data_IF_600695790753
#
_entry.id   IF_600695790753
#
_cell.length_a   1.000
_cell.length_b   1.000
_cell.length_c   1.000
_cell.angle_alpha   90.00
_cell.angle_beta   90.00
_cell.angle_gamma   90.00
#
_symmetry.space_group_name_H-M   'P 1'
#
loop_
_entity.id
_entity.type
_entity.pdbx_description
1 polymer ?
#
# COMPACT_ATOMS: atom_id res chain seq x y z
N UNK A 1 10.19 7.77 -17.51
CA UNK A 1 8.80 7.64 -17.81
C UNK A 1 8.59 7.61 -16.64
N UNK A 2 7.86 8.60 -15.72
CA UNK A 2 7.02 8.66 -14.11
C UNK A 2 6.33 7.38 -14.22
N UNK A 3 6.38 6.47 -13.69
CA UNK A 3 5.78 4.99 -13.37
C UNK A 3 4.83 4.85 -12.64
N UNK A 4 3.57 4.66 -12.85
CA UNK A 4 2.24 5.36 -12.00
C UNK A 4 1.96 3.67 -10.95
N UNK A 5 1.93 4.22 -10.01
CA UNK A 5 1.48 2.42 -8.92
C UNK A 5 0.52 2.50 -8.23
N UNK A 6 -0.54 1.62 -8.42
CA UNK A 6 -1.64 1.13 -8.24
C UNK A 6 -2.08 0.81 -6.93
N UNK A 7 -2.68 1.24 -5.56
CA UNK A 7 -2.98 0.44 -4.47
C UNK A 7 -4.34 -0.07 -4.48
N UNK A 8 -4.64 -1.42 -4.41
CA UNK A 8 -6.05 -1.30 -3.89
C UNK A 8 -6.76 -2.40 -2.60
N UNK A 9 -6.99 -1.45 -1.87
CA UNK A 9 -7.79 -1.84 -0.70
C UNK A 9 -9.28 -2.51 -0.60
N UNK A 10 -8.59 -3.54 -0.54
CA UNK A 10 -10.10 -4.68 0.43
C UNK A 10 -10.53 -4.14 1.22
N UNK A 11 -11.93 -4.28 1.52
CA UNK A 11 -12.45 -4.35 2.85
C UNK A 11 -13.26 -5.42 3.35
N UNK A 12 -13.53 -5.18 5.09
CA UNK A 12 -14.07 -6.84 5.19
C UNK A 12 -15.45 -7.17 4.76
N UNK A 13 -16.60 -5.63 3.99
CA UNK A 13 -17.55 -6.11 3.81
C UNK A 13 -17.36 -6.18 2.38
N UNK A 14 -16.52 -6.62 1.34
CA UNK A 14 -16.15 -6.71 0.26
C UNK A 14 -16.60 -5.51 -0.88
N UNK A 15 -16.54 -4.05 -0.39
CA UNK A 15 -16.10 -3.08 -1.02
C UNK A 15 -14.67 -3.03 -1.52
N UNK A 16 -14.27 -1.96 -1.67
CA UNK A 16 -12.61 -1.55 -2.16
C UNK A 16 -12.74 0.11 -2.86
N UNK A 17 -11.43 0.16 -2.51
CA UNK A 17 -11.24 1.70 -2.64
C UNK A 17 -9.62 1.14 -3.89
N UNK A 18 -9.65 1.92 -4.84
CA UNK A 18 -8.10 2.07 -5.77
C UNK A 18 -7.52 3.19 -5.64
N UNK A 19 -6.47 3.55 -5.32
CA UNK A 19 -5.45 4.53 -5.15
C UNK A 19 -4.59 4.28 -6.56
N UNK A 20 -4.45 5.69 -7.17
CA UNK A 20 -3.31 5.89 -7.94
C UNK A 20 -2.48 6.66 -7.97
N UNK A 21 -0.60 6.35 -7.84
CA UNK A 21 0.12 7.74 -7.00
C UNK A 21 1.45 7.14 -7.97
N UNK A 22 2.26 8.24 -8.15
CA UNK A 22 3.35 8.13 -8.87
C UNK A 22 4.27 7.43 -8.17
N UNK A 23 5.22 6.43 -8.71
CA UNK A 23 6.32 5.03 -7.77
C UNK A 23 7.01 6.40 -7.24
N UNK A 24 7.51 6.20 -6.04
CA UNK A 24 7.93 7.15 -5.35
C UNK A 24 9.54 6.54 -5.54
N UNK A 25 10.85 7.36 -5.78
CA UNK A 25 12.33 7.24 -5.65
C UNK A 25 13.07 6.57 -4.58
N UNK A 26 14.05 5.62 -4.74
CA UNK A 26 14.54 5.43 -3.38
C UNK A 26 14.82 6.53 -2.55
N UNK A 27 15.13 7.56 -2.56
CA UNK A 27 15.16 8.43 -1.45
C UNK A 27 14.36 9.04 -0.50
N UNK A 28 13.24 8.46 -1.01
CA UNK A 28 11.89 8.98 0.49
C UNK A 28 11.52 7.71 0.50
N UNK A 29 11.94 6.30 0.23
CA UNK A 29 11.61 5.29 0.79
C UNK A 29 12.21 4.73 2.29
N UNK A 30 13.38 5.37 2.66
CA UNK A 30 13.86 5.46 4.01
C UNK A 30 13.00 6.19 5.21
N UNK A 31 11.73 6.60 4.54
CA UNK A 31 10.50 7.66 5.28
C UNK A 31 9.86 7.18 5.41
N UNK A 32 9.19 6.52 4.22
CA UNK A 32 8.23 5.48 3.89
C UNK A 32 8.50 4.31 4.91
N UNK A 33 9.39 3.75 5.00
CA UNK A 33 9.72 2.66 5.52
C UNK A 33 9.30 2.89 7.04
N UNK A 34 9.59 3.62 7.24
CA UNK A 34 10.05 4.78 8.96
C UNK A 34 8.40 5.03 9.63
N UNK A 35 7.94 5.74 8.44
CA UNK A 35 6.46 6.22 8.37
C UNK A 35 5.13 5.08 8.17
N UNK A 36 5.84 4.10 7.65
CA UNK A 36 4.68 2.91 7.78
C UNK A 36 5.04 2.30 8.73
N UNK A 37 6.11 2.05 9.48
CA UNK A 37 6.57 1.09 10.90
C UNK A 37 5.96 1.88 11.55
N UNK A 38 5.70 3.53 11.98
CA UNK A 38 4.81 4.12 12.79
C UNK A 38 3.40 4.07 12.23
N UNK A 39 2.79 4.09 11.44
CA UNK A 39 1.61 3.55 10.73
C UNK A 39 1.58 2.19 11.12
N UNK A 40 2.19 1.27 11.68
CA UNK A 40 1.79 -0.32 11.60
C UNK A 40 2.38 -0.55 13.50
N UNK A 41 2.53 0.74 14.23
CA UNK A 41 2.07 0.77 15.17
C UNK A 41 0.78 1.27 15.81
N UNK A 42 0.10 1.49 14.80
CA UNK A 42 -1.42 2.71 14.40
C UNK A 42 -2.21 1.61 14.07
N UNK A 43 -3.26 1.27 14.30
CA UNK A 43 -4.20 0.57 14.06
C UNK A 43 -4.94 1.28 12.69
N UNK A 44 -4.16 1.57 11.68
CA UNK A 44 -4.62 2.30 10.74
C UNK A 44 -3.67 2.94 9.48
N UNK A 45 -4.45 2.90 8.22
CA UNK A 45 -3.64 3.42 7.18
C UNK A 45 -4.19 4.25 6.73
N UNK A 46 -2.87 5.60 6.62
CA UNK A 46 -3.36 7.36 5.84
C UNK A 46 -2.86 7.35 4.49
N UNK A 47 -3.73 7.99 3.78
CA UNK A 47 -3.72 8.04 2.43
C UNK A 47 -4.07 9.96 2.07
N UNK A 48 -3.28 10.60 1.58
CA UNK A 48 -3.53 12.14 0.95
C UNK A 48 -3.33 11.78 -0.43
N UNK A 49 -4.62 12.10 -1.03
CA UNK A 49 -4.87 12.65 -1.87
C UNK A 49 -5.21 14.10 -2.02
N UNK A 50 -5.20 14.54 -3.54
CA UNK A 50 -5.07 15.86 -3.85
C UNK A 50 -5.81 16.82 -3.39
N UNK A 51 -7.73 15.98 -2.76
CA UNK A 51 -8.24 17.01 -1.94
C UNK A 51 -8.45 16.96 -1.03
N UNK A 52 -7.94 15.76 -0.32
CA UNK A 52 -8.43 15.32 1.13
C UNK A 52 -7.27 13.97 1.89
N UNK A 53 -7.12 13.90 3.00
CA UNK A 53 -6.96 13.02 3.89
C UNK A 53 -7.70 12.07 4.35
N UNK A 54 -7.48 10.67 4.09
CA UNK A 54 -8.21 8.99 4.19
C UNK A 54 -7.83 8.45 5.47
N UNK A 55 -8.61 8.25 6.05
CA UNK A 55 -7.86 7.48 7.35
C UNK A 55 -8.47 6.33 7.81
N UNK A 56 -7.88 4.79 7.11
CA UNK A 56 -8.43 3.03 7.30
C UNK A 56 -8.28 2.56 8.35
N UNK A 57 -9.02 2.37 9.57
CA UNK A 57 -8.48 1.25 9.97
C UNK A 57 -8.10 -0.42 9.68
N UNK A 58 -7.08 -0.80 9.98
CA UNK A 58 -6.64 -2.01 9.85
C UNK A 58 -7.16 -3.43 10.14
N UNK A 59 -8.01 -2.54 11.39
CA UNK A 59 -9.22 -3.77 11.56
C UNK A 59 -10.52 -3.93 10.58
N UNK A 60 -10.74 -2.92 9.77
CA UNK A 60 -11.67 -3.16 8.60
C UNK A 60 -11.32 -3.48 7.09
N UNK A 61 -9.79 -3.81 7.31
CA UNK A 61 -9.10 -4.08 5.97
C UNK A 61 -9.02 -5.35 5.83
N UNK A 62 -9.46 -6.09 4.89
CA UNK A 62 -9.48 -7.49 4.35
C UNK A 62 -8.10 -7.50 4.24
N UNK A 63 -7.70 -6.94 2.55
CA UNK A 63 -6.13 -6.98 2.25
C UNK A 63 -5.81 -5.82 1.99
N UNK A 64 -4.90 -5.54 1.14
CA UNK A 64 -3.96 -4.92 0.08
C UNK A 64 -3.64 -4.80 -1.24
N UNK A 65 -3.64 -4.66 -1.87
CA UNK A 65 -2.89 -5.04 -2.99
C UNK A 65 -2.17 -3.64 -3.58
N UNK A 66 -0.46 -4.33 -4.25
CA UNK A 66 0.03 -2.57 -4.83
C UNK A 66 0.63 -3.26 -6.12
N UNK A 67 0.28 -2.72 -6.94
CA UNK A 67 0.62 -3.44 -8.11
C UNK A 67 1.10 -1.85 -9.42
N UNK A 68 2.52 -2.01 -9.97
CA UNK A 68 3.45 -3.11 -10.06
C UNK A 68 3.76 -3.20 -8.54
N UNK A 69 4.89 -4.28 -8.37
CA UNK A 69 5.26 -4.86 -7.07
C UNK A 69 6.87 -3.77 -6.37
N UNK A 70 6.73 -3.48 -5.11
CA UNK A 70 7.41 -2.31 -4.74
C UNK A 70 9.23 -3.14 -5.00
N UNK A 71 9.98 -1.90 -5.52
CA UNK A 71 11.20 -2.84 -5.72
C UNK A 71 11.94 -2.84 -4.36
N UNK A 72 11.85 -2.73 -3.67
CA UNK A 72 12.46 -3.11 -2.05
C UNK A 72 10.88 -4.00 -1.68
N UNK A 73 11.22 -4.92 -1.30
CA UNK A 73 10.39 -5.97 -0.75
C UNK A 73 11.16 -6.45 0.88
N UNK A 74 10.33 -6.53 1.98
CA UNK A 74 10.60 -7.28 3.04
C UNK A 74 11.42 -8.76 3.18
N UNK A 75 12.00 -9.39 3.43
CA UNK A 75 12.58 -10.43 3.46
C UNK A 75 11.42 -11.85 3.89
N UNK A 76 11.78 -12.74 3.46
CA UNK A 76 11.19 -13.96 4.01
C UNK A 76 9.72 -13.64 2.79
N UNK A 77 9.54 -13.32 1.95
CA UNK A 77 8.27 -13.55 1.24
C UNK A 77 9.02 -13.81 -0.21
N UNK A 78 7.22 -14.95 -0.36
CA UNK A 78 7.27 -15.60 -1.85
C UNK A 78 7.19 -14.53 -3.11
N UNK A 79 8.36 -14.81 -3.58
CA UNK A 79 8.24 -14.45 -5.12
C UNK A 79 7.40 -14.92 -6.52
N UNK A 80 7.15 -14.13 -7.13
CA UNK A 80 6.84 -14.60 -8.72
C UNK A 80 5.37 -15.66 -8.41
N UNK A 81 4.84 -15.78 -7.30
CA UNK A 81 3.78 -16.57 -7.20
C UNK A 81 2.72 -16.33 -8.27
N UNK A 82 2.07 -17.15 -8.54
CA UNK A 82 0.75 -17.21 -9.17
C UNK A 82 -0.43 -17.59 -8.84
N UNK A 83 -1.81 -16.92 -8.91
CA UNK A 83 -3.24 -17.22 -8.57
C UNK A 83 -3.22 -18.54 -9.51
N UNK A 84 -3.65 -19.87 -8.88
CA UNK A 84 -4.35 -20.49 -9.52
C UNK A 84 -5.77 -21.07 -8.99
N UNK A 85 -6.32 -20.61 -9.95
CA UNK A 85 -8.00 -21.10 -9.06
C UNK A 85 -8.26 -22.56 -10.30
#
# INVERSE_FOLDING_TARGET
MAKTAHMVIHFMDGTKIVFKYPKLNEKEDASIASKVKKALDQDKIVVQTYDSMIVMPVVNIKYIQVSPPPDALPDGILKNAEIVE
#
